data_IF_024198804289
#
_entry.id   IF_024198804289
#
_cell.length_a   1.000
_cell.length_b   1.000
_cell.length_c   1.000
_cell.angle_alpha   90.00
_cell.angle_beta   90.00
_cell.angle_gamma   90.00
#
_symmetry.space_group_name_H-M   'P 1'
#
loop_
_entity.id
_entity.type
_entity.pdbx_description
1 polymer ?
#
# COMPACT_ATOMS: atom_id res chain seq x y z
N UNK A 1 19.76 14.96 28.39
CA UNK A 1 20.53 15.37 27.52
C UNK A 1 21.16 14.32 26.47
N UNK A 2 20.59 13.89 25.28
CA UNK A 2 21.57 13.07 24.65
C UNK A 2 22.76 13.83 23.78
N UNK A 3 23.43 13.26 23.61
CA UNK A 3 25.02 13.58 22.66
C UNK A 3 24.19 13.45 21.11
N UNK A 4 24.18 14.61 20.13
CA UNK A 4 23.77 14.44 18.70
C UNK A 4 23.57 13.86 17.75
N UNK A 5 23.81 11.87 18.22
CA UNK A 5 23.63 11.14 17.29
C UNK A 5 22.41 10.31 17.19
N UNK A 6 22.10 10.68 18.16
CA UNK A 6 20.35 9.51 17.78
C UNK A 6 19.73 10.00 16.33
N UNK A 7 18.55 8.84 16.60
CA UNK A 7 17.72 8.72 15.44
C UNK A 7 16.85 10.05 15.28
N UNK A 8 16.33 10.54 16.54
CA UNK A 8 15.42 11.49 16.61
C UNK A 8 15.99 12.95 15.75
N UNK A 9 17.14 13.33 15.84
CA UNK A 9 17.41 14.46 15.06
C UNK A 9 17.38 14.46 13.81
N UNK A 10 17.52 13.46 13.43
CA UNK A 10 17.58 12.99 11.99
C UNK A 10 16.13 12.73 11.25
N UNK A 11 14.89 12.86 12.31
CA UNK A 11 13.46 12.73 11.68
C UNK A 11 13.46 10.90 11.38
N UNK A 12 14.15 9.87 12.00
CA UNK A 12 13.91 9.07 12.12
C UNK A 12 13.42 8.05 13.04
N UNK A 13 13.00 8.44 14.18
CA UNK A 13 12.94 7.91 15.34
C UNK A 13 11.53 8.51 15.93
N UNK A 14 10.69 7.81 16.51
CA UNK A 14 9.64 8.86 17.38
C UNK A 14 9.15 7.78 18.54
N UNK A 15 8.94 8.46 19.53
CA UNK A 15 8.69 8.10 21.01
C UNK A 15 7.21 7.74 20.90
N UNK A 16 5.95 7.12 21.13
CA UNK A 16 4.68 6.69 20.76
C UNK A 16 4.61 6.11 21.64
N UNK A 17 2.33 6.37 21.58
CA UNK A 17 1.57 5.71 22.55
C UNK A 17 0.36 5.30 21.52
N UNK A 18 0.36 4.39 21.71
CA UNK A 18 -0.62 3.54 20.79
C UNK A 18 -1.71 3.91 21.45
N UNK A 19 -2.83 3.42 20.80
CA UNK A 19 -4.32 3.26 21.68
C UNK A 19 -5.10 2.26 20.34
N UNK A 20 -5.98 1.23 21.00
CA UNK A 20 -6.92 0.83 20.16
C UNK A 20 -8.21 1.62 19.98
N UNK A 21 -9.39 0.63 18.69
CA UNK A 21 -10.44 1.60 18.28
C UNK A 21 -10.97 1.89 19.50
N UNK A 22 -11.01 1.74 20.87
CA UNK A 22 -11.90 2.06 21.94
C UNK A 22 -11.52 3.16 22.59
N UNK A 23 -10.20 3.90 22.47
CA UNK A 23 -9.14 4.52 22.89
C UNK A 23 -8.41 4.04 24.25
N UNK A 24 -8.72 2.69 24.64
CA UNK A 24 -7.44 2.23 25.22
C UNK A 24 -6.43 2.05 25.00
N UNK A 25 -5.44 2.18 26.40
CA UNK A 25 -3.99 2.41 25.87
C UNK A 25 -3.63 1.02 25.60
N UNK A 26 -2.80 0.93 24.20
CA UNK A 26 -2.21 -0.56 24.10
C UNK A 26 -0.61 -0.64 24.58
N UNK A 27 -0.65 -2.01 25.13
CA UNK A 27 0.60 -1.57 26.67
C UNK A 27 1.80 -1.73 25.34
N UNK A 28 2.89 -0.92 25.88
CA UNK A 28 4.34 -0.83 25.09
C UNK A 28 4.89 -2.45 24.74
N UNK A 29 4.80 -2.95 25.96
CA UNK A 29 4.97 -4.81 25.20
C UNK A 29 4.40 -5.06 24.07
N UNK A 30 3.12 -5.00 23.76
CA UNK A 30 2.82 -5.41 22.66
C UNK A 30 3.33 -4.62 21.40
N UNK A 31 2.97 -3.44 21.73
CA UNK A 31 3.88 -2.62 20.45
C UNK A 31 4.82 -2.53 20.36
N UNK A 32 5.82 -3.01 21.21
CA UNK A 32 7.21 -3.37 20.76
C UNK A 32 7.32 -5.03 20.16
N UNK A 33 6.66 -6.05 20.53
CA UNK A 33 6.34 -6.95 19.85
C UNK A 33 6.10 -6.85 18.47
N UNK A 34 5.08 -6.19 17.96
CA UNK A 34 4.18 -5.87 16.71
C UNK A 34 5.04 -5.25 15.87
N UNK A 35 6.19 -3.74 16.58
CA UNK A 35 6.93 -3.13 15.94
C UNK A 35 8.13 -4.62 15.00
N UNK A 36 8.88 -5.10 16.09
CA UNK A 36 9.70 -6.43 16.02
C UNK A 36 9.28 -7.05 14.14
N UNK A 37 7.71 -7.76 14.40
CA UNK A 37 7.54 -8.04 13.29
C UNK A 37 7.20 -7.10 12.47
N UNK A 38 7.07 -6.05 12.53
CA UNK A 38 7.07 -4.84 11.17
C UNK A 38 8.50 -4.57 10.64
N UNK A 39 9.72 -5.12 11.59
CA UNK A 39 10.90 -5.13 10.50
C UNK A 39 11.47 -3.92 11.62
N UNK A 40 11.08 -2.89 12.06
CA UNK A 40 11.55 -1.83 13.17
C UNK A 40 12.86 -2.05 13.37
N UNK A 41 13.86 -1.49 13.12
CA UNK A 41 15.31 -1.87 13.50
C UNK A 41 15.72 -0.87 14.77
N UNK A 42 15.09 0.02 15.81
CA UNK A 42 15.59 0.42 16.88
C UNK A 42 13.93 0.05 17.63
N UNK A 43 13.92 -0.44 18.33
CA UNK A 43 12.61 -0.57 19.37
C UNK A 43 12.78 -0.67 21.16
N UNK A 44 12.20 0.32 21.78
CA UNK A 44 12.30 -0.08 23.32
C UNK A 44 11.56 0.49 23.96
N UNK A 45 10.70 -0.22 24.83
CA UNK A 45 9.68 0.39 26.30
C UNK A 45 10.78 1.47 27.15
N UNK A 46 10.38 2.49 26.84
CA UNK A 46 10.40 3.82 27.62
C UNK A 46 9.97 4.24 28.96
N UNK A 47 9.30 3.62 29.22
CA UNK A 47 8.48 4.65 30.55
C UNK A 47 8.03 2.90 31.34
N UNK A 48 8.11 3.44 32.80
CA UNK A 48 7.92 1.92 33.38
C UNK A 48 5.84 1.66 33.42
N UNK A 49 5.37 2.43 33.06
CA UNK A 49 3.81 1.88 32.48
C UNK A 49 3.93 1.37 31.67
N UNK A 50 4.50 0.99 30.90
CA UNK A 50 4.20 0.17 29.69
C UNK A 50 3.39 1.02 28.95
N UNK A 51 3.64 1.98 28.42
CA UNK A 51 2.70 2.92 27.54
C UNK A 51 3.68 3.39 26.38
N UNK A 52 4.46 3.46 26.54
CA UNK A 52 5.33 4.82 25.67
C UNK A 52 6.03 3.50 25.15
N UNK A 53 6.79 4.00 23.51
CA UNK A 53 7.50 3.22 22.81
C UNK A 53 8.26 3.69 22.03
N UNK A 54 9.44 3.45 22.21
CA UNK A 54 10.17 4.17 21.09
C UNK A 54 10.53 3.38 19.84
N UNK A 55 10.44 3.67 18.80
CA UNK A 55 10.43 3.56 17.79
C UNK A 55 11.71 4.00 16.59
N UNK A 56 12.19 3.03 15.59
CA UNK A 56 12.91 4.03 14.68
C UNK A 56 13.06 3.17 13.76
N UNK A 57 13.69 3.55 12.50
CA UNK A 57 13.80 2.69 10.89
C UNK A 57 14.95 2.67 10.44
N UNK A 58 16.26 2.88 11.42
CA UNK A 58 17.63 2.07 11.63
C UNK A 58 17.75 0.95 10.37
N UNK A 59 18.47 0.34 9.49
CA UNK A 59 18.88 -0.89 8.86
C UNK A 59 19.92 -0.94 9.45
N UNK A 60 20.76 -0.77 10.20
CA UNK A 60 22.15 -1.32 10.66
C UNK A 60 22.07 -0.60 11.74
N UNK A 61 22.77 -1.39 12.67
CA UNK A 61 23.21 -1.32 14.47
C UNK A 61 21.84 -1.16 14.49
N UNK A 62 20.95 -2.46 14.52
CA UNK A 62 19.58 -2.93 15.19
C UNK A 62 19.50 -2.87 16.75
N UNK A 63 18.89 -2.16 17.02
CA UNK A 63 18.46 -2.35 18.14
C UNK A 63 17.36 -2.19 19.11
N UNK A 64 17.24 -3.11 20.24
CA UNK A 64 16.12 -3.51 21.06
C UNK A 64 16.28 -3.12 22.12
N UNK A 65 15.28 -2.47 23.30
CA UNK A 65 15.82 -2.43 24.20
C UNK A 65 14.55 -2.03 25.57
N UNK A 66 14.88 -2.09 26.86
CA UNK A 66 13.72 -1.94 27.39
C UNK A 66 14.64 -0.32 28.60
N UNK A 67 14.19 0.59 28.67
CA UNK A 67 14.96 1.90 29.37
C UNK A 67 14.95 2.12 30.75
N UNK A 68 13.48 1.45 31.20
CA UNK A 68 13.02 1.25 32.40
C UNK A 68 13.99 0.95 32.75
N UNK A 69 14.70 -0.22 32.88
CA UNK A 69 15.52 -1.33 33.75
C UNK A 69 16.75 -1.09 33.20
N UNK A 70 17.14 0.18 32.80
CA UNK A 70 18.90 0.59 32.55
C UNK A 70 19.83 -0.06 31.48
N UNK A 71 19.26 -0.01 30.18
CA UNK A 71 19.42 -0.08 28.64
C UNK A 71 19.78 -1.85 29.03
N UNK A 72 18.80 -2.47 28.54
CA UNK A 72 19.32 -4.02 28.05
C UNK A 72 18.89 -4.06 26.81
N UNK A 73 20.19 -4.79 25.61
CA UNK A 73 19.36 -5.66 24.12
C UNK A 73 18.74 -6.66 24.53
N UNK A 74 17.52 -6.27 23.87
CA UNK A 74 16.73 -7.64 23.91
C UNK A 74 17.66 -8.10 22.03
N UNK A 75 18.11 -9.21 22.34
CA UNK A 75 18.66 -9.52 20.84
C UNK A 75 17.50 -10.38 20.03
N UNK A 76 16.80 -11.15 20.80
CA UNK A 76 16.40 -12.03 20.32
C UNK A 76 14.60 -12.09 19.82
N UNK A 77 14.08 -11.95 20.70
CA UNK A 77 12.51 -11.85 20.96
C UNK A 77 11.67 -11.20 21.55
N UNK A 78 11.02 -10.34 21.18
CA UNK A 78 10.34 -9.40 22.26
C UNK A 78 9.28 -10.04 22.98
N UNK A 79 8.18 -10.63 22.14
CA UNK A 79 7.81 -12.21 22.62
C UNK A 79 7.76 -13.00 23.92
N UNK A 80 9.22 -13.65 23.52
CA UNK A 80 10.02 -14.52 24.32
C UNK A 80 10.03 -13.17 25.67
N UNK A 81 10.85 -12.02 25.44
CA UNK A 81 11.08 -11.46 26.44
C UNK A 81 10.68 -10.95 27.41
N UNK A 82 8.97 -10.40 26.92
CA UNK A 82 7.91 -10.06 27.73
C UNK A 82 7.01 -11.22 28.05
N UNK A 83 7.50 -12.77 27.64
CA UNK A 83 6.49 -13.64 28.14
C UNK A 83 5.29 -13.76 27.43
N UNK A 84 4.82 -12.94 26.27
CA UNK A 84 3.71 -12.38 25.76
C UNK A 84 3.56 -13.63 24.54
N UNK A 85 2.51 -14.77 24.69
CA UNK A 85 1.89 -15.18 23.86
C UNK A 85 2.07 -14.97 22.42
N UNK A 86 2.53 -15.04 21.01
CA UNK A 86 2.54 -14.77 19.94
C UNK A 86 1.63 -14.99 19.64
N UNK A 87 0.47 -14.19 19.72
CA UNK A 87 -1.22 -14.22 19.40
C UNK A 87 -1.06 -15.06 18.01
N UNK A 88 -2.56 -15.75 18.00
CA UNK A 88 -2.44 -17.07 16.93
C UNK A 88 -2.47 -16.57 15.76
N UNK A 89 -2.45 -15.09 15.46
CA UNK A 89 -1.83 -14.52 13.73
C UNK A 89 -0.50 -14.62 13.69
N UNK A 90 0.20 -15.11 14.71
CA UNK A 90 1.38 -15.66 14.00
C UNK A 90 1.89 -17.09 14.21
N UNK A 91 0.76 -18.01 14.33
CA UNK A 91 0.84 -19.51 15.23
C UNK A 91 -0.80 -19.57 14.47
N UNK A 92 -0.82 -19.49 13.35
CA UNK A 92 -1.18 -20.81 12.40
C UNK A 92 -0.19 -21.67 12.05
N UNK A 93 -0.06 -23.01 13.39
CA UNK A 93 0.73 -24.14 12.59
C UNK A 93 1.28 -23.76 11.43
N UNK A 94 2.09 -24.78 10.93
CA UNK A 94 2.65 -25.12 9.70
C UNK A 94 1.04 -26.49 9.02
N UNK A 95 -0.02 -25.57 9.06
CA UNK A 95 -1.08 -26.22 8.35
C UNK A 95 -0.31 -25.78 6.71
N UNK A 96 -0.17 -26.85 6.24
CA UNK A 96 -0.07 -26.70 4.87
C UNK A 96 -0.78 -25.49 4.10
N UNK A 97 0.01 -24.21 3.93
CA UNK A 97 -0.18 -22.87 3.45
C UNK A 97 -1.46 -23.43 2.35
N UNK A 98 -2.70 -23.00 2.27
CA UNK A 98 -3.47 -23.54 1.24
C UNK A 98 -3.02 -22.31 -0.10
N UNK A 99 -2.63 -23.31 -1.17
CA UNK A 99 -2.22 -21.70 -2.03
C UNK A 99 -3.87 -21.63 -2.62
N UNK A 100 -3.97 -20.21 -2.48
CA UNK A 100 -5.25 -20.05 -3.34
C UNK A 100 -5.29 -19.71 -4.69
N UNK A 101 -5.96 -20.33 -5.84
CA UNK A 101 -6.17 -19.99 -7.06
C UNK A 101 -7.20 -19.02 -7.20
N UNK A 102 -6.26 -17.88 -8.37
CA UNK A 102 -7.23 -16.59 -8.70
C UNK A 102 -6.89 -16.20 -9.73
N UNK A 103 -7.55 -15.46 -9.94
CA UNK A 103 -7.52 -14.47 -11.95
C UNK A 103 -7.46 -13.01 -11.40
N UNK A 104 -6.68 -12.52 -12.71
CA UNK A 104 -7.14 -10.81 -12.76
C UNK A 104 -7.56 -10.83 -13.76
N UNK A 105 -8.69 -9.84 -13.84
CA UNK A 105 -9.29 -9.39 -15.14
C UNK A 105 -9.89 -7.96 -15.12
N UNK A 106 -9.55 -7.64 -16.46
CA UNK A 106 -9.85 -6.02 -16.59
C UNK A 106 -11.46 -6.18 -18.12
N UNK A 107 -11.57 -5.41 -18.96
CA UNK A 107 -12.24 -4.61 -20.06
C UNK A 107 -12.08 -5.95 -20.73
N UNK A 108 -10.54 -6.24 -21.18
CA UNK A 108 -10.49 -7.15 -21.96
C UNK A 108 -10.87 -8.63 -22.07
N UNK A 109 -11.34 -8.80 -20.80
CA UNK A 109 -11.78 -10.33 -20.99
C UNK A 109 -13.68 -10.06 -21.09
N UNK A 110 -13.80 -9.14 -21.33
CA UNK A 110 -15.84 -9.31 -22.35
C UNK A 110 -16.32 -9.78 -20.90
N UNK A 111 -17.46 -10.49 -20.85
CA UNK A 111 -18.53 -10.58 -20.20
C UNK A 111 -18.22 -11.82 -19.10
N UNK A 112 -17.85 -11.71 -18.24
CA UNK A 112 -17.55 -12.93 -17.01
C UNK A 112 -19.15 -13.26 -16.50
N UNK A 113 -18.91 -14.46 -16.36
CA UNK A 113 -20.29 -15.34 -15.65
C UNK A 113 -19.25 -15.66 -14.01
N UNK A 114 -19.82 -15.11 -13.16
CA UNK A 114 -19.20 -15.24 -11.92
C UNK A 114 -19.32 -16.29 -11.05
N UNK A 115 -20.44 -16.87 -11.45
CA UNK A 115 -21.15 -18.41 -10.60
C UNK A 115 -20.17 -19.36 -11.39
N UNK A 116 -20.14 -19.36 -12.49
CA UNK A 116 -18.96 -20.29 -13.18
C UNK A 116 -17.65 -20.35 -12.92
N UNK A 117 -17.06 -19.05 -12.83
CA UNK A 117 -15.66 -18.79 -12.62
C UNK A 117 -15.68 -19.58 -11.14
N UNK A 118 -16.43 -19.29 -10.31
CA UNK A 118 -16.23 -19.64 -8.63
C UNK A 118 -16.44 -21.00 -8.60
N UNK A 119 -17.75 -21.92 -9.50
CA UNK A 119 -17.45 -23.13 -9.79
C UNK A 119 -15.87 -24.25 -10.61
N UNK A 120 -15.63 -22.87 -10.91
CA UNK A 120 -14.30 -23.85 -11.62
C UNK A 120 -13.02 -23.42 -10.29
N UNK A 121 -13.59 -23.25 -8.99
CA UNK A 121 -12.41 -23.45 -8.14
C UNK A 121 -11.72 -21.99 -8.12
N UNK A 122 -11.89 -20.88 -8.90
CA UNK A 122 -11.08 -19.81 -8.44
C UNK A 122 -11.67 -19.22 -7.30
N UNK A 123 -11.25 -18.88 -6.18
CA UNK A 123 -11.00 -18.52 -5.03
C UNK A 123 -11.03 -16.90 -4.87
N UNK A 124 -10.26 -16.07 -5.32
CA UNK A 124 -10.19 -14.59 -5.16
C UNK A 124 -9.88 -14.13 -6.96
N UNK A 125 -10.50 -12.77 -6.90
CA UNK A 125 -10.01 -12.13 -8.21
C UNK A 125 -9.49 -10.65 -7.76
N UNK A 126 -8.56 -10.17 -8.71
CA UNK A 126 -8.05 -8.53 -8.66
C UNK A 126 -8.73 -7.99 -9.97
N UNK A 127 -8.96 -7.24 -9.93
CA UNK A 127 -9.65 -6.44 -10.76
C UNK A 127 -9.40 -5.10 -10.82
N UNK A 128 -8.98 -4.82 -12.42
CA UNK A 128 -8.71 -3.12 -12.66
C UNK A 128 -9.23 -2.39 -12.87
N UNK A 129 -8.93 -1.45 -11.41
CA UNK A 129 -9.95 -0.37 -11.30
C UNK A 129 -9.70 0.63 -12.58
N UNK A 130 -8.74 1.10 -13.31
CA UNK A 130 -8.18 1.89 -14.20
C UNK A 130 -7.17 2.10 -14.51
N UNK A 131 -6.50 3.12 -15.25
CA UNK A 131 -5.33 3.38 -15.52
C UNK A 131 -5.42 4.88 -15.82
N UNK A 132 -3.45 5.52 -15.72
CA UNK A 132 -3.30 6.83 -15.99
C UNK A 132 -3.99 7.59 -15.30
N UNK A 133 -3.80 8.50 -15.30
CA UNK A 133 -4.28 10.15 -14.92
C UNK A 133 -5.92 10.62 -14.13
N UNK A 134 -6.52 10.29 -14.79
CA UNK A 134 -7.73 10.39 -14.99
C UNK A 134 -8.82 9.87 -14.83
N UNK A 135 -9.90 10.72 -14.25
CA UNK A 135 -11.01 9.82 -14.06
C UNK A 135 -11.78 9.08 -14.53
N UNK A 136 -11.87 9.47 -15.99
CA UNK A 136 -12.50 8.91 -17.03
C UNK A 136 -11.55 7.34 -17.59
N UNK A 137 -10.56 6.93 -17.19
CA UNK A 137 -9.55 5.78 -17.47
C UNK A 137 -9.85 4.76 -16.61
N UNK A 138 -11.29 5.35 -15.53
CA UNK A 138 -11.76 3.87 -15.10
C UNK A 138 -12.36 2.77 -16.08
N UNK A 139 -11.71 1.53 -15.91
CA UNK A 139 -11.68 0.79 -16.20
C UNK A 139 -13.34 0.35 -16.72
N UNK A 140 -13.75 0.14 -17.89
CA UNK A 140 -15.21 0.00 -18.30
C UNK A 140 -15.89 -1.17 -17.63
N UNK A 141 -15.00 -2.33 -17.31
CA UNK A 141 -16.48 -3.16 -16.15
C UNK A 141 -16.03 -3.26 -14.88
N UNK A 142 -15.02 -2.27 -14.47
CA UNK A 142 -14.93 -2.66 -12.82
C UNK A 142 -16.06 -2.54 -12.44
N UNK A 143 -17.05 -1.60 -12.27
CA UNK A 143 -18.12 -1.58 -11.37
C UNK A 143 -18.95 -2.84 -11.46
N UNK A 144 -19.05 -3.31 -13.00
CA UNK A 144 -19.58 -4.48 -13.06
C UNK A 144 -19.04 -5.54 -12.71
N UNK A 145 -17.75 -5.95 -12.88
CA UNK A 145 -17.04 -6.74 -12.31
C UNK A 145 -17.43 -6.88 -10.56
N UNK A 146 -16.62 -5.91 -10.05
CA UNK A 146 -16.76 -5.86 -8.71
C UNK A 146 -18.29 -6.03 -7.83
N UNK A 147 -19.52 -5.70 -8.85
CA UNK A 147 -20.65 -5.60 -8.19
C UNK A 147 -21.08 -7.42 -8.24
N UNK A 148 -20.89 -7.90 -9.44
CA UNK A 148 -21.26 -9.40 -9.52
C UNK A 148 -20.11 -10.72 -9.13
N UNK A 149 -18.80 -10.11 -9.17
CA UNK A 149 -18.55 -10.95 -7.92
C UNK A 149 -18.55 -10.76 -6.33
N UNK A 150 -18.43 -9.73 -6.30
CA UNK A 150 -18.90 -9.70 -4.61
C UNK A 150 -20.42 -10.40 -4.74
N UNK A 151 -21.27 -10.61 -5.07
CA UNK A 151 -23.24 -10.92 -5.13
C UNK A 151 -22.67 -12.02 -5.21
N UNK A 152 -21.37 -13.10 -5.88
CA UNK A 152 -21.46 -14.55 -5.55
C UNK A 152 -20.65 -14.93 -4.45
N UNK A 153 -20.22 -14.09 -3.59
CA UNK A 153 -19.24 -13.89 -2.46
C UNK A 153 -18.00 -14.02 -3.08
N UNK A 154 -17.52 -13.86 -4.12
CA UNK A 154 -15.77 -13.87 -4.76
C UNK A 154 -15.14 -12.21 -3.84
N UNK A 155 -13.96 -13.03 -3.15
CA UNK A 155 -13.34 -12.07 -2.79
C UNK A 155 -12.56 -11.47 -3.63
N UNK A 156 -12.22 -10.33 -3.51
CA UNK A 156 -11.65 -9.17 -4.43
C UNK A 156 -10.66 -8.44 -4.23
N UNK A 157 -9.64 -8.06 -4.91
CA UNK A 157 -8.73 -6.85 -4.88
C UNK A 157 -8.99 -6.15 -6.28
N UNK A 158 -8.23 -5.18 -6.13
CA UNK A 158 -8.27 -3.99 -7.36
C UNK A 158 -6.50 -4.03 -7.82
N UNK A 159 -6.24 -3.51 -9.40
CA UNK A 159 -5.02 -2.70 -9.08
C UNK A 159 -5.15 -1.81 -10.46
N UNK A 160 -4.22 -0.68 -10.28
CA UNK A 160 -4.00 0.40 -11.00
C UNK A 160 -2.86 0.27 -12.24
N UNK A 161 -3.23 0.82 -13.38
CA UNK A 161 -2.39 0.43 -14.24
C UNK A 161 -1.38 1.65 -14.43
N UNK A 162 -0.16 1.78 -14.90
CA UNK A 162 0.56 2.86 -14.34
C UNK A 162 1.26 3.42 -15.73
N UNK A 163 1.00 5.02 -15.92
CA UNK A 163 1.73 5.32 -17.02
C UNK A 163 3.06 6.16 -16.41
N UNK A 164 2.83 6.68 -15.00
CA UNK A 164 3.78 7.73 -14.21
C UNK A 164 4.66 7.45 -14.87
N UNK A 165 5.57 8.40 -15.39
CA UNK A 165 7.21 8.72 -15.24
C UNK A 165 7.90 9.30 -14.20
N UNK A 166 7.35 10.27 -13.32
CA UNK A 166 7.61 10.83 -11.99
C UNK A 166 6.66 10.17 -10.95
N UNK A 167 7.18 11.16 -9.44
CA UNK A 167 7.03 10.92 -8.54
C UNK A 167 5.31 11.30 -8.37
N UNK A 168 5.40 12.60 -9.25
CA UNK A 168 4.32 13.58 -9.18
C UNK A 168 2.27 12.97 -9.87
N UNK A 169 3.10 12.26 -10.72
CA UNK A 169 2.19 11.62 -11.59
C UNK A 169 1.72 10.20 -10.81
N UNK A 170 2.91 9.67 -10.69
CA UNK A 170 2.48 8.52 -9.76
C UNK A 170 1.27 8.77 -8.55
N UNK A 171 1.87 9.86 -7.92
CA UNK A 171 0.56 10.80 -6.43
C UNK A 171 -0.60 10.88 -7.17
N UNK A 172 -0.84 11.91 -8.66
CA UNK A 172 -2.08 11.62 -9.17
C UNK A 172 -2.96 10.50 -9.97
N UNK A 173 -2.64 9.62 -9.82
CA UNK A 173 -2.63 8.16 -10.24
C UNK A 173 -3.03 7.44 -9.12
N UNK A 174 -2.37 7.53 -7.96
CA UNK A 174 -3.13 7.30 -6.54
C UNK A 174 -4.37 7.72 -6.13
N UNK A 175 -4.82 8.96 -6.50
CA UNK A 175 -5.36 10.50 -5.92
C UNK A 175 -6.54 9.60 -6.90
N UNK A 176 -6.54 9.63 -8.42
CA UNK A 176 -7.73 8.81 -8.85
C UNK A 176 -8.35 7.74 -8.51
N UNK A 177 -7.22 6.52 -8.83
CA UNK A 177 -7.66 5.36 -7.84
C UNK A 177 -8.63 5.39 -6.44
N UNK A 178 -7.50 6.02 -5.61
CA UNK A 178 -8.79 6.31 -4.47
C UNK A 178 -9.80 6.73 -4.59
N UNK A 179 -10.63 7.75 -5.65
CA UNK A 179 -11.70 7.87 -5.96
C UNK A 179 -12.37 7.12 -6.31
N UNK A 180 -11.76 6.59 -7.38
CA UNK A 180 -12.62 4.97 -7.74
C UNK A 180 -12.88 4.17 -7.08
N UNK A 181 -11.81 3.74 -6.04
CA UNK A 181 -12.10 2.42 -4.94
C UNK A 181 -13.08 3.02 -3.65
N UNK A 182 -13.92 4.39 -3.25
CA UNK A 182 -14.40 4.82 -2.37
C UNK A 182 -15.35 4.23 -2.56
N UNK A 183 -16.01 3.71 -1.27
CA UNK A 183 -16.95 2.80 -0.53
C UNK A 183 -17.53 1.50 -0.89
N UNK A 184 -16.32 1.15 -1.68
CA UNK A 184 -16.17 -0.12 -1.60
C UNK A 184 -15.02 -1.42 -0.62
N UNK A 185 -15.37 -2.75 -0.86
CA UNK A 185 -14.84 -3.17 0.04
C UNK A 185 -13.57 -4.27 -0.44
N UNK A 186 -12.69 -4.45 -0.28
CA UNK A 186 -11.54 -5.39 -0.44
C UNK A 186 -10.61 -6.31 0.21
N UNK A 187 -11.41 -7.25 -0.20
CA UNK A 187 -10.59 -8.65 0.94
C UNK A 187 -8.81 -8.98 0.07
N UNK A 188 -8.30 -8.29 -0.86
CA UNK A 188 -7.09 -8.69 -1.37
C UNK A 188 -6.82 -7.24 -1.53
N UNK A 189 -5.24 -6.77 -1.35
CA UNK A 189 -4.37 -5.24 -1.79
C UNK A 189 -5.26 -5.24 -2.73
N UNK A 190 -4.16 -3.45 -2.46
CA UNK A 190 -4.83 -2.70 -4.25
C UNK A 190 -3.69 -2.53 -4.17
N UNK A 191 -2.94 -2.78 -5.85
CA UNK A 191 -1.69 -3.19 -6.31
C UNK A 191 -1.35 -1.92 -7.75
N UNK A 192 -0.37 -1.43 -7.29
CA UNK A 192 0.54 -1.02 -8.08
C UNK A 192 0.79 -1.32 -9.07
N UNK A 193 0.35 -1.32 -10.46
CA UNK A 193 1.17 -2.09 -11.51
C UNK A 193 1.65 -0.88 -12.28
N UNK A 194 3.26 -1.90 -12.03
CA UNK A 194 4.44 -0.50 -13.11
C UNK A 194 5.16 -1.53 -13.60
N UNK A 195 4.64 -1.34 -14.72
CA UNK A 195 5.31 -2.30 -16.23
C UNK A 195 5.60 -1.82 -17.53
N UNK A 196 5.11 -0.34 -17.70
CA UNK A 196 5.35 0.41 -18.51
C UNK A 196 7.50 0.75 -18.69
N UNK A 197 7.14 0.34 -20.50
CA UNK A 197 8.77 0.83 -20.23
C UNK A 197 8.99 2.33 -20.16
N UNK A 198 8.48 3.00 -20.40
CA UNK A 198 8.89 4.32 -20.00
C UNK A 198 8.99 4.80 -18.59
N UNK A 199 8.78 4.40 -17.32
CA UNK A 199 8.71 4.24 -16.20
C UNK A 199 10.12 3.70 -15.73
N UNK A 200 10.15 2.22 -16.80
CA UNK A 200 11.77 2.06 -16.36
C UNK A 200 12.90 2.70 -17.03
N UNK A 201 12.48 3.59 -17.89
CA UNK A 201 13.36 4.27 -18.50
C UNK A 201 13.97 5.74 -17.56
N UNK A 202 13.33 5.72 -16.84
CA UNK A 202 13.57 6.68 -15.62
C UNK A 202 14.09 5.74 -14.58
N UNK A 203 14.83 5.21 -14.86
CA UNK A 203 16.42 4.81 -13.46
C UNK A 203 15.13 3.85 -12.04
N UNK A 204 16.26 3.24 -11.63
CA UNK A 204 15.95 2.27 -10.51
C UNK A 204 15.10 2.93 -9.31
N UNK A 205 15.85 4.43 -8.87
CA UNK A 205 15.73 5.38 -7.60
C UNK A 205 14.40 5.82 -8.27
N UNK A 206 14.03 6.20 -9.48
CA UNK A 206 12.93 6.93 -9.46
C UNK A 206 11.33 6.11 -9.51
N UNK A 207 11.58 4.80 -9.97
CA UNK A 207 10.82 3.87 -10.23
C UNK A 207 10.35 3.13 -9.04
N UNK A 208 11.33 3.07 -7.61
CA UNK A 208 11.23 3.07 -6.26
C UNK A 208 10.45 4.08 -5.47
N UNK A 209 11.15 4.93 -5.88
CA UNK A 209 9.92 6.14 -5.51
C UNK A 209 8.77 7.06 -5.94
N UNK A 210 7.92 6.20 -6.98
CA UNK A 210 7.15 6.24 -8.04
C UNK A 210 6.31 5.51 -6.87
N UNK A 211 6.78 4.06 -6.51
CA UNK A 211 5.83 3.26 -5.45
C UNK A 211 5.65 3.23 -4.55
N UNK A 212 7.06 4.01 -3.96
CA UNK A 212 6.58 4.84 -2.43
C UNK A 212 5.42 6.05 -2.29
N UNK A 213 5.61 6.78 -3.40
CA UNK A 213 4.36 7.85 -3.30
C UNK A 213 2.49 6.92 -3.51
N UNK A 214 2.97 6.49 -4.46
CA UNK A 214 1.65 5.76 -4.67
C UNK A 214 1.04 4.91 -4.00
N UNK A 215 1.97 3.93 -3.59
CA UNK A 215 1.45 2.76 -2.22
C UNK A 215 0.86 3.80 -1.11
N UNK A 216 1.80 5.32 -0.51
CA UNK A 216 1.76 5.52 0.69
C UNK A 216 0.65 6.34 0.46
N UNK A 217 -0.24 7.38 -0.73
CA UNK A 217 -1.46 7.37 -0.78
C UNK A 217 -2.38 6.23 -0.86
N UNK A 218 -2.13 5.05 -1.10
CA UNK A 218 -3.51 4.03 -0.69
C UNK A 218 -3.06 4.01 0.80
N UNK A 219 -2.10 3.80 1.08
CA UNK A 219 -1.87 3.75 3.19
C UNK A 219 -2.75 5.14 3.58
N UNK A 220 -2.63 6.07 3.41
CA UNK A 220 -3.49 7.30 3.92
C UNK A 220 -4.75 7.22 3.73
N UNK A 221 -5.21 6.77 2.44
CA UNK A 221 -6.16 6.63 2.52
C UNK A 221 -7.28 5.01 3.16
N UNK A 222 -6.36 4.10 3.91
CA UNK A 222 -6.97 3.06 4.55
C UNK A 222 -7.37 1.76 4.02
N UNK A 223 -6.06 1.90 2.79
CA UNK A 223 -6.03 0.63 1.57
C UNK A 223 -4.57 -0.27 2.37
N UNK A 224 -4.65 -1.44 1.80
CA UNK A 224 -3.31 -2.51 1.85
C UNK A 224 -2.97 -1.78 0.74
N UNK A 225 -1.74 -1.91 0.67
CA UNK A 225 -0.88 -1.21 -0.84
C UNK A 225 -0.12 -2.84 -1.00
N UNK A 226 -0.14 -2.68 -2.41
CA UNK A 226 0.66 -3.51 -3.04
C UNK A 226 1.53 -2.92 -4.17
N UNK A 227 2.41 -3.96 -4.56
CA UNK A 227 3.21 -3.49 -5.93
C UNK A 227 3.22 -4.77 -7.10
N UNK A 228 2.52 -4.94 -8.32
CA UNK A 228 2.46 -5.75 -9.16
C UNK A 228 3.58 -5.49 -9.96
N UNK A 229 4.42 -6.45 -10.69
CA UNK A 229 5.35 -6.09 -11.70
C UNK A 229 6.04 -7.59 -12.29
N UNK A 230 6.48 -7.68 -13.00
CA UNK A 230 7.20 -8.84 -13.44
C UNK A 230 8.54 -9.01 -12.88
N UNK A 231 8.93 -10.32 -12.65
CA UNK A 231 10.42 -10.53 -11.57
C UNK A 231 11.40 -10.09 -12.71
N UNK A 232 11.83 -9.84 -14.04
CA UNK A 232 12.95 -9.37 -14.25
C UNK A 232 12.95 -7.29 -14.08
N UNK A 233 12.06 -6.92 -14.60
CA UNK A 233 11.73 -5.55 -13.93
C UNK A 233 12.27 -5.31 -12.24
N UNK A 234 11.52 -6.08 -11.86
CA UNK A 234 11.62 -5.97 -9.97
C UNK A 234 13.05 -5.86 -9.83
N UNK A 235 13.38 -6.74 -10.03
CA UNK A 235 15.14 -7.20 -9.88
C UNK A 235 15.86 -5.89 -10.15
N UNK A 236 15.43 -5.85 -11.38
CA UNK A 236 16.48 -4.13 -11.93
C UNK A 236 16.07 -2.76 -11.43
N UNK A 237 14.75 -2.86 -10.92
CA UNK A 237 14.34 -1.19 -10.78
C UNK A 237 13.51 -1.01 -9.41
N UNK A 238 13.81 -2.41 -8.35
CA UNK A 238 13.31 -1.62 -7.14
C UNK A 238 14.49 -1.73 -6.34
N UNK A 239 14.39 -0.73 -5.57
CA UNK A 239 15.24 -0.79 -4.33
C UNK A 239 14.85 -2.13 -3.21
N UNK A 240 15.85 -2.53 -2.53
CA UNK A 240 15.88 -3.21 -1.56
C UNK A 240 14.75 -3.26 -0.34
N UNK A 241 14.45 -1.73 0.27
CA UNK A 241 13.19 -1.38 0.84
C UNK A 241 11.51 -1.41 -0.06
N UNK A 242 11.62 -1.57 -1.15
CA UNK A 242 10.73 -1.67 -1.91
C UNK A 242 10.34 -3.53 -1.86
N UNK A 243 11.18 -4.42 -1.85
CA UNK A 243 10.99 -5.72 -2.04
C UNK A 243 10.89 -6.33 -0.61
N UNK A 244 10.71 -5.86 0.18
CA UNK A 244 10.01 -6.09 1.58
C UNK A 244 9.16 -5.31 2.31
N UNK A 245 8.68 -4.34 1.86
CA UNK A 245 7.39 -3.17 2.22
C UNK A 245 5.89 -3.88 1.97
N UNK A 246 5.82 -3.93 0.82
CA UNK A 246 4.55 -3.69 0.20
C UNK A 246 3.98 -5.80 0.14
N UNK A 247 3.00 -5.27 -0.58
CA UNK A 247 2.56 -6.73 -0.88
C UNK A 247 3.20 -7.27 -1.94
N UNK A 248 3.75 -8.00 -2.11
CA UNK A 248 4.20 -8.39 -3.59
C UNK A 248 3.42 -9.35 -4.57
N UNK A 249 3.08 -8.69 -5.71
CA UNK A 249 2.52 -9.65 -6.61
C UNK A 249 3.30 -9.78 -7.77
N UNK A 250 4.02 -10.79 -8.34
CA UNK A 250 5.11 -10.51 -9.03
C UNK A 250 4.43 -11.78 -9.89
N UNK A 251 4.86 -11.13 -11.62
CA UNK A 251 4.83 -11.50 -12.48
C UNK A 251 5.61 -12.76 -12.75
N UNK A 252 5.15 -13.98 -12.98
CA UNK A 252 6.61 -15.17 -14.06
C UNK A 252 5.93 -15.84 -14.56
N UNK A 253 5.97 -16.27 -16.02
CA UNK A 253 4.78 -17.30 -16.41
C UNK A 253 5.65 -18.60 -16.28
N UNK A 254 5.36 -19.68 -15.93
CA UNK A 254 5.85 -20.59 -15.57
C UNK A 254 5.25 -21.64 -14.92
N UNK A 255 5.98 -22.97 -14.69
CA UNK A 255 5.44 -23.98 -13.94
C UNK A 255 6.07 -23.83 -12.19
N UNK A 256 7.03 -22.97 -12.58
CA UNK A 256 7.48 -22.62 -10.57
C UNK A 256 7.95 -20.90 -10.78
N UNK A 257 7.38 -20.81 -9.50
CA UNK A 257 8.35 -19.33 -9.30
C UNK A 257 9.99 -19.70 -8.86
N UNK A 258 11.16 -18.87 -9.75
CA UNK A 258 11.90 -18.59 -9.18
C UNK A 258 12.86 -17.60 -8.81
N UNK A 259 11.98 -16.89 -8.00
CA UNK A 259 12.01 -15.54 -7.61
C UNK A 259 12.42 -15.90 -6.27
N UNK A 260 13.61 -15.74 -5.05
CA UNK A 260 13.84 -16.25 -3.64
C UNK A 260 12.97 -15.95 -2.81
N UNK A 261 12.67 -14.32 -2.96
CA UNK A 261 12.26 -13.56 -1.54
C UNK A 261 10.81 -13.50 -1.55
N UNK A 262 10.60 -13.40 -0.71
CA UNK A 262 8.75 -13.29 0.07
C UNK A 262 8.24 -13.02 -1.00
N UNK A 263 7.19 -13.17 -1.91
CA UNK A 263 6.27 -13.32 -2.42
C UNK A 263 4.38 -13.50 -1.82
N UNK A 264 3.88 -12.49 -1.60
CA UNK A 264 2.37 -12.46 -1.46
C UNK A 264 1.49 -13.37 -2.72
N UNK A 265 1.41 -12.62 -3.59
CA UNK A 265 0.90 -13.60 -5.11
C UNK A 265 1.75 -13.68 -6.19
N UNK A 266 1.65 -15.15 -6.97
CA UNK A 266 2.23 -15.17 -8.16
C UNK A 266 1.38 -15.01 -9.20
N UNK A 267 1.53 -14.44 -10.19
CA UNK A 267 0.76 -14.77 -11.54
C UNK A 267 1.84 -15.30 -12.04
N UNK A 268 1.18 -16.63 -12.65
CA UNK A 268 2.11 -17.65 -13.28
C UNK A 268 1.84 -18.02 -14.93
N UNK A 269 0.79 -17.17 -15.17
CA UNK A 269 0.51 -17.79 -16.29
C UNK A 269 -0.73 -16.29 -16.98
N UNK A 270 -0.68 -15.95 -18.37
CA UNK A 270 -1.50 -15.05 -19.12
C UNK A 270 -2.52 -16.11 -20.13
N UNK A 271 -2.50 -17.91 -20.24
CA UNK A 271 -2.86 -17.96 -20.80
C UNK A 271 -4.21 -19.31 -20.63
N UNK A 272 -4.45 -18.60 -19.29
CA UNK A 272 -5.40 -19.76 -18.13
C UNK A 272 -6.38 -19.94 -18.91
N UNK A 273 -7.25 -20.67 -18.81
CA UNK A 273 -8.85 -21.25 -19.27
C UNK A 273 -9.48 -21.17 -17.91
N UNK A 274 -10.68 -20.29 -18.24
CA UNK A 274 -11.55 -20.89 -16.60
C UNK A 274 -12.98 -20.36 -17.30
N UNK A 275 -13.91 -21.74 -16.43
CA UNK A 275 -15.23 -21.07 -17.38
C UNK A 275 -16.00 -20.25 -16.78
N UNK A 276 -16.69 -19.79 -17.61
CA UNK A 276 -17.39 -18.18 -17.19
C UNK A 276 -16.39 -16.98 -17.95
N UNK A 277 -15.09 -17.15 -18.55
CA UNK A 277 -14.78 -16.32 -19.41
C UNK A 277 -14.47 -17.03 -20.50
N UNK A 278 -14.47 -15.92 -21.78
CA UNK A 278 -13.76 -16.20 -23.29
C UNK A 278 -12.75 -15.79 -23.26
N UNK A 279 -12.19 -16.41 -23.65
CA UNK A 279 -10.47 -16.31 -24.05
C UNK A 279 -9.72 -16.73 -23.02
N UNK A 280 -8.17 -16.38 -23.02
CA UNK A 280 -7.79 -16.48 -22.09
C UNK A 280 -7.54 -15.89 -20.79
N UNK A 281 -7.33 -15.65 -19.38
CA UNK A 281 -7.32 -14.78 -18.24
C UNK A 281 -5.69 -15.32 -17.81
N UNK A 282 -5.84 -14.55 -16.95
CA UNK A 282 -4.39 -14.70 -16.19
C UNK A 282 -4.65 -15.27 -14.86
N UNK A 283 -3.69 -16.32 -14.28
CA UNK A 283 -4.21 -16.73 -13.13
C UNK A 283 -2.61 -16.66 -12.20
N UNK A 284 -3.43 -16.94 -10.89
CA UNK A 284 -2.62 -16.59 -9.69
C UNK A 284 -2.76 -17.08 -8.85
N UNK A 285 -1.79 -17.65 -7.94
CA UNK A 285 -1.27 -18.42 -7.05
C UNK A 285 -1.19 -17.49 -5.61
N UNK A 286 -1.83 -17.60 -4.66
CA UNK A 286 -1.58 -16.24 -3.36
C UNK A 286 -1.39 -17.03 -2.20
N UNK A 287 -0.24 -17.10 -1.67
CA UNK A 287 0.46 -17.56 -0.67
C UNK A 287 -0.24 -16.75 0.85
N UNK A 288 -0.66 -15.73 0.77
CA UNK A 288 -1.05 -15.32 2.13
C UNK A 288 -2.23 -15.21 2.40
N UNK A 289 -2.89 -14.97 3.47
CA UNK A 289 -4.50 -15.07 3.41
C UNK A 289 -4.60 -13.24 3.97
N UNK A 290 -4.82 -12.73 2.99
CA UNK A 290 -5.10 -10.88 2.50
C UNK A 290 -6.37 -10.84 3.32
N UNK A 291 -7.06 -11.66 3.43
CA UNK A 291 -8.69 -11.33 3.30
C UNK A 291 -8.85 -11.49 4.91
N UNK A 292 -8.32 -12.39 5.88
CA UNK A 292 -7.88 -12.31 7.55
C UNK A 292 -7.20 -10.99 7.42
N UNK A 293 -6.30 -11.03 7.19
CA UNK A 293 -5.15 -9.56 7.66
C UNK A 293 -5.70 -8.51 7.55
N UNK A 294 -6.16 -8.25 6.31
CA UNK A 294 -6.99 -6.34 5.80
C UNK A 294 -8.57 -6.85 6.35
N UNK A 295 -8.98 -7.76 6.66
CA UNK A 295 -10.38 -7.66 7.94
C UNK A 295 -9.42 -7.32 9.38
N UNK A 296 -9.08 -8.03 9.35
CA UNK A 296 -8.51 -7.68 11.16
C UNK A 296 -7.85 -6.34 11.17
N UNK A 297 -7.33 -6.46 10.48
CA UNK A 297 -6.68 -4.65 10.49
C UNK A 297 -7.70 -3.24 10.40
N UNK A 298 -8.81 -3.75 9.76
CA UNK A 298 -10.42 -2.73 9.58
C UNK A 298 -9.47 -1.52 7.91
N UNK A 299 -8.73 -1.91 7.09
CA UNK A 299 -8.58 -1.36 6.12
C UNK A 299 -9.47 -1.88 4.88
N UNK A 300 -9.48 -1.01 3.70
CA UNK A 300 -9.69 -1.67 2.69
C UNK A 300 -11.25 -1.35 2.66
N UNK A 301 -11.89 -0.48 3.58
CA UNK A 301 -13.24 -0.09 3.87
C UNK A 301 -13.85 -1.17 4.88
N UNK A 302 -13.08 -1.75 5.46
CA UNK A 302 -13.77 -2.68 6.50
C UNK A 302 -13.89 -2.22 7.70
N UNK A 303 -13.27 -1.18 8.00
CA UNK A 303 -13.20 -0.45 9.37
C UNK A 303 -14.81 0.02 9.32
N UNK A 304 -15.92 0.00 10.43
CA UNK A 304 -16.90 0.30 10.80
C UNK A 304 -16.75 2.09 11.09
N UNK A 305 -15.50 2.68 10.85
CA UNK A 305 -14.78 3.79 10.99
C UNK A 305 -15.14 4.42 9.82
N UNK A 306 -16.44 4.42 9.09
CA UNK A 306 -16.09 5.49 7.71
C UNK A 306 -14.91 6.87 8.01
N UNK A 307 -14.33 6.87 7.77
CA UNK A 307 -12.94 7.99 7.38
C UNK A 307 -13.79 8.90 6.41
N UNK A 308 -14.71 9.53 7.18
CA UNK A 308 -14.94 10.38 5.96
C UNK A 308 -13.71 11.54 6.17
N UNK A 309 -13.28 10.55 4.54
CA UNK A 309 -12.13 11.56 3.75
C UNK A 309 -12.60 13.33 3.86
N UNK A 310 -12.32 13.56 4.54
CA UNK A 310 -12.46 14.98 4.28
C UNK A 310 -12.48 15.37 3.07
N UNK A 311 -13.09 16.08 1.92
CA UNK A 311 -13.68 16.52 1.17
C UNK A 311 -12.47 16.69 0.49
N UNK A 312 -11.53 16.26 -0.24
CA UNK A 312 -10.38 16.41 -0.98
C UNK A 312 -10.18 18.06 -0.69
N UNK A 313 -9.84 18.64 0.36
CA UNK A 313 -9.53 19.86 0.04
C UNK A 313 -9.09 20.13 -1.13
N UNK A 314 -9.85 20.80 -1.77
CA UNK A 314 -9.22 21.36 -3.60
C UNK A 314 -8.27 22.22 -2.75
N UNK A 315 -6.57 22.03 -3.65
CA UNK A 315 -5.44 22.76 -2.71
C UNK A 315 -5.94 23.98 -2.92
N UNK A 316 -6.34 24.95 -1.48
CA UNK A 316 -6.66 26.43 -1.61
C UNK A 316 -5.63 26.65 -2.40
N UNK A 317 -6.27 26.82 -3.42
CA UNK A 317 -5.16 28.02 -4.61
C UNK A 317 -5.01 29.02 -3.92
N UNK A 318 -4.13 29.19 -3.20
CA UNK A 318 -4.15 30.98 -2.60
C UNK A 318 -5.03 31.60 -3.29
N UNK A 319 -5.79 31.98 -3.13
CA UNK A 319 -6.91 32.96 -4.08
C UNK A 319 -5.51 34.44 -3.94
N UNK A 320 -4.55 33.74 -5.12
CA UNK A 320 -3.78 35.00 -5.87
C UNK A 320 -4.57 36.11 -5.83
N UNK A 321 -5.08 37.02 -5.04
CA UNK A 321 -6.07 38.22 -5.35
C UNK A 321 -5.09 38.76 -6.52
N UNK A 322 -6.10 38.40 -7.56
CA UNK A 322 -5.19 38.80 -9.50
C UNK A 322 -5.63 40.20 -9.38
N UNK A 323 -4.98 41.27 -8.44
CA UNK A 323 -4.82 42.32 -8.55
C UNK A 323 -2.98 42.61 -8.81
N UNK A 324 -2.81 42.66 -10.41
CA UNK A 324 -1.44 42.89 -10.63
C UNK A 324 -1.34 44.55 -10.63
N UNK A 325 -0.82 45.15 -9.77
CA UNK A 325 -0.39 46.45 -9.69
C UNK A 325 0.08 46.30 -10.78
N UNK A 326 0.54 47.47 -11.91
CA UNK A 326 1.31 47.98 -12.41
C UNK A 326 1.25 48.98 -12.80
N UNK A 327 2.44 49.85 -12.56
CA UNK A 327 3.20 51.11 -12.36
C UNK A 327 3.87 51.33 -13.57
N UNK A 328 3.66 52.49 -14.14
CA UNK A 328 4.15 52.82 -15.31
C UNK A 328 4.69 54.53 -15.14
N UNK A 329 5.85 54.43 -15.48
CA UNK A 329 6.51 56.17 -15.51
C UNK A 329 6.62 56.18 -16.88
N UNK A 330 6.10 57.84 -17.48
CA UNK A 330 6.23 58.46 -18.33
C UNK A 330 6.55 59.87 -18.16
N UNK A 331 7.50 60.02 -18.85
CA UNK A 331 8.01 61.46 -18.48
C UNK A 331 8.50 62.00 -16.82
N UNK A 332 8.45 61.33 -16.39
CA UNK A 332 9.35 61.63 -14.81
C UNK A 332 7.63 61.60 -14.13
N UNK A 333 6.59 61.54 -14.39
CA UNK A 333 5.48 60.85 -14.18
C UNK A 333 4.99 59.35 -13.38
N UNK A 334 4.62 58.73 -12.32
CA UNK A 334 4.69 57.65 -12.12
C UNK A 334 2.71 57.50 -12.35
N UNK A 335 2.39 56.29 -12.99
CA UNK A 335 0.57 56.17 -13.07
C UNK A 335 1.09 54.59 -12.34
N UNK A 336 0.15 54.66 -11.43
CA UNK A 336 -0.72 53.14 -11.21
C UNK A 336 -1.66 52.60 -11.01
N UNK A 337 -2.17 51.09 -11.99
CA UNK A 337 -3.64 50.92 -12.15
C UNK A 337 -3.52 49.00 -11.86
N UNK A 338 -4.64 48.92 -11.12
CA UNK A 338 -5.08 47.55 -11.16
C UNK A 338 -5.40 46.58 -12.24
N UNK A 339 -5.11 46.00 -12.96
CA UNK A 339 -5.35 45.13 -14.26
C UNK A 339 -6.24 43.81 -13.36
N UNK A 340 -7.83 44.17 -13.96
CA UNK A 340 -8.11 42.91 -13.57
C UNK A 340 -8.76 42.27 -14.72
N UNK A 341 -8.35 40.61 -14.43
CA UNK A 341 -8.49 39.42 -15.42
C UNK A 341 -10.54 39.28 -16.30
N UNK A 342 -10.35 40.29 -17.49
CA UNK A 342 -11.56 39.99 -18.38
C UNK A 342 -12.08 38.08 -18.64
#
# INVERSE_FOLDING_TARGET
GGNGGGQHPLGKAADVVCYNQNGDRISSKLVCCTAQDLGFGGIANIDTSYTATHLDVRTSNIWYGNEVINYHTVTDDFYKYYGIARGSTAQKSAEKSTVLKGIDVSVHNGAVNWNQVKADGVQFAILRAGYGREAYQKDQRFEEYYRNAKAVGMPVGSYWYSYATSVEEAKIEAQVCISILQGKQFEYPIYFDLEEQSAFNTGKANCSAMVRAFCRELERAGYFAGLYMSRSPFNSYMEDDIKTRYALWLAEYGSQLNYSGAVGMWQKSSTGRVSGISGNVDMNECYIDYAEKIKSAGLNGFSDCQIVAAPPVAPEIPEIENQATVEVSINGETYSGKLNKK
#
